data_IF_586191754287
#
_entry.id   IF_586191754287
#
_cell.length_a   1.000
_cell.length_b   1.000
_cell.length_c   1.000
_cell.angle_alpha   90.00
_cell.angle_beta   90.00
_cell.angle_gamma   90.00
#
_symmetry.space_group_name_H-M   'P 1'
#
loop_
_entity.id
_entity.type
_entity.pdbx_description
1 polymer ?
#
# COMPACT_ATOMS: atom_id res chain seq x y z
N UNK A 1 34.56 -40.77 6.01
CA UNK A 1 35.23 -40.60 4.61
C UNK A 1 34.09 -39.24 4.35
N UNK A 2 34.87 -37.95 4.26
CA UNK A 2 34.72 -36.78 4.16
C UNK A 2 34.10 -36.18 2.73
N UNK A 3 33.56 -36.24 1.99
CA UNK A 3 32.71 -36.22 0.99
C UNK A 3 33.41 -34.57 0.82
N UNK A 4 34.47 -34.50 -0.37
CA UNK A 4 35.15 -32.92 -0.50
C UNK A 4 33.94 -32.21 -1.75
N UNK A 5 33.16 -31.35 -1.18
CA UNK A 5 32.21 -30.42 -1.59
C UNK A 5 33.06 -30.50 -2.78
N UNK A 6 32.56 -30.06 -4.32
CA UNK A 6 33.70 -29.30 -5.08
C UNK A 6 33.78 -27.88 -5.23
N UNK A 7 34.56 -27.25 -4.70
CA UNK A 7 34.34 -25.54 -4.57
C UNK A 7 34.60 -24.74 -6.01
N UNK A 8 33.73 -25.12 -7.04
CA UNK A 8 33.31 -24.53 -7.91
C UNK A 8 32.18 -23.95 -8.03
N UNK A 9 31.97 -22.54 -7.52
CA UNK A 9 30.98 -21.40 -7.26
C UNK A 9 31.28 -21.55 -9.08
N UNK A 10 30.43 -21.64 -9.98
CA UNK A 10 30.34 -21.18 -11.45
C UNK A 10 29.70 -20.21 -11.14
N UNK A 11 30.82 -18.70 -11.84
CA UNK A 11 30.47 -17.86 -12.00
C UNK A 11 30.02 -17.39 -13.54
N UNK A 12 28.17 -17.90 -13.49
CA UNK A 12 27.80 -17.27 -14.63
C UNK A 12 28.07 -18.33 -15.93
N UNK A 13 27.37 -19.20 -16.14
CA UNK A 13 26.87 -19.52 -17.58
C UNK A 13 25.73 -20.45 -17.30
N UNK A 14 24.94 -20.72 -17.76
CA UNK A 14 23.81 -21.79 -17.69
C UNK A 14 23.93 -21.91 -19.32
N UNK A 15 24.69 -22.78 -20.08
CA UNK A 15 24.61 -23.17 -21.45
C UNK A 15 23.31 -23.97 -22.06
N UNK A 16 21.71 -23.05 -21.72
CA UNK A 16 20.68 -23.82 -22.51
C UNK A 16 21.06 -24.10 -24.39
N UNK A 17 21.04 -24.99 -24.52
CA UNK A 17 22.08 -25.35 -25.59
C UNK A 17 21.67 -24.33 -26.87
N UNK A 18 22.60 -23.97 -27.61
CA UNK A 18 22.39 -23.89 -29.10
C UNK A 18 23.95 -24.12 -29.84
N UNK A 19 24.13 -24.60 -30.99
CA UNK A 19 25.00 -25.10 -31.48
C UNK A 19 25.63 -23.31 -32.45
N UNK A 20 26.33 -22.78 -31.57
CA UNK A 20 26.81 -21.93 -32.47
C UNK A 20 28.61 -21.75 -31.49
N UNK A 21 29.72 -21.71 -31.82
CA UNK A 21 31.05 -21.29 -31.24
C UNK A 21 31.13 -19.97 -30.49
N UNK A 22 30.35 -19.72 -29.37
CA UNK A 22 30.32 -18.77 -28.77
C UNK A 22 31.67 -18.99 -27.59
N UNK A 23 32.50 -18.71 -27.90
CA UNK A 23 33.46 -18.55 -26.87
C UNK A 23 33.35 -18.20 -25.50
N UNK A 24 33.78 -19.01 -24.34
CA UNK A 24 32.79 -18.25 -22.94
C UNK A 24 34.11 -17.39 -22.82
N UNK A 25 34.02 -16.18 -22.68
CA UNK A 25 34.74 -14.86 -22.30
C UNK A 25 34.97 -15.11 -20.95
N UNK A 26 35.93 -16.11 -20.24
CA UNK A 26 36.23 -16.39 -19.06
C UNK A 26 37.13 -16.01 -18.81
N UNK A 27 37.88 -15.06 -17.88
CA UNK A 27 39.18 -14.98 -17.52
C UNK A 27 39.46 -15.13 -16.25
N UNK A 28 41.02 -16.36 -16.73
CA UNK A 28 41.26 -17.55 -15.89
C UNK A 28 41.90 -16.40 -14.43
N UNK A 29 41.65 -16.96 -13.57
CA UNK A 29 42.49 -16.37 -12.50
C UNK A 29 43.00 -17.72 -11.62
N UNK A 30 44.47 -16.66 -11.06
CA UNK A 30 45.15 -17.70 -10.23
C UNK A 30 44.92 -17.93 -8.91
N UNK A 31 45.11 -19.20 -8.21
CA UNK A 31 44.72 -19.29 -6.95
C UNK A 31 45.15 -18.52 -6.25
N UNK A 32 45.90 -17.71 -6.33
CA UNK A 32 46.36 -16.17 -4.89
C UNK A 32 46.03 -15.29 -5.34
N UNK A 33 45.52 -15.15 -6.82
CA UNK A 33 44.37 -13.87 -7.13
C UNK A 33 42.91 -13.93 -6.77
N UNK A 34 42.25 -15.06 -6.61
CA UNK A 34 40.81 -15.71 -6.80
C UNK A 34 40.72 -14.56 -5.46
N UNK A 35 41.19 -14.29 -4.67
CA UNK A 35 40.59 -13.73 -3.00
C UNK A 35 40.72 -12.38 -3.62
N UNK A 36 41.96 -11.86 -3.87
CA UNK A 36 41.93 -10.47 -4.44
C UNK A 36 40.94 -10.51 -5.05
N UNK A 37 40.57 -10.72 -6.53
CA UNK A 37 39.84 -10.37 -7.28
C UNK A 37 38.29 -10.94 -6.65
N UNK A 38 37.97 -11.84 -6.04
CA UNK A 38 36.42 -11.74 -5.36
C UNK A 38 36.26 -10.50 -4.06
N UNK A 39 37.63 -10.29 -3.55
CA UNK A 39 37.47 -9.22 -2.69
C UNK A 39 36.99 -8.14 -3.33
N UNK A 40 37.43 -7.54 -4.60
CA UNK A 40 37.34 -6.54 -5.45
C UNK A 40 36.26 -6.64 -5.84
N UNK A 41 35.62 -7.67 -6.51
CA UNK A 41 34.39 -7.31 -7.24
C UNK A 41 33.50 -7.35 -5.89
N UNK A 42 33.34 -8.13 -4.48
CA UNK A 42 32.43 -7.66 -3.70
C UNK A 42 32.80 -6.03 -3.08
N UNK A 43 33.79 -5.72 -3.26
CA UNK A 43 33.56 -4.17 -3.19
C UNK A 43 32.77 -3.25 -4.41
N UNK A 44 33.20 -3.73 -5.60
CA UNK A 44 32.16 -3.04 -6.34
C UNK A 44 30.91 -2.80 -6.51
N UNK A 45 30.29 -4.49 -6.00
CA UNK A 45 28.81 -5.18 -6.04
C UNK A 45 28.29 -4.36 -5.13
N UNK A 46 28.91 -4.35 -3.87
CA UNK A 46 28.49 -3.48 -2.58
C UNK A 46 28.30 -1.95 -2.61
N UNK A 47 29.31 -1.67 -3.32
CA UNK A 47 29.27 -0.12 -3.94
C UNK A 47 27.78 0.01 -4.77
N UNK A 48 27.36 -0.47 -4.89
CA UNK A 48 26.03 -0.71 -5.81
C UNK A 48 24.96 -0.87 -5.06
N UNK A 49 24.21 -0.37 -5.02
CA UNK A 49 22.86 -0.04 -4.06
C UNK A 49 22.03 -1.10 -4.83
N UNK A 50 21.25 -1.75 -4.68
CA UNK A 50 20.30 -2.84 -5.22
C UNK A 50 19.06 -2.23 -5.45
N UNK A 51 18.01 -2.09 -6.35
CA UNK A 51 17.11 -1.50 -6.91
C UNK A 51 16.16 -1.84 -5.94
N UNK A 52 15.77 -2.81 -4.87
CA UNK A 52 15.20 -3.25 -4.20
C UNK A 52 15.69 -2.52 -2.64
N UNK A 53 16.93 -2.50 -2.57
CA UNK A 53 16.65 -1.57 -1.48
C UNK A 53 16.66 -0.05 -1.64
N UNK A 54 16.51 0.35 -2.94
CA UNK A 54 16.73 1.73 -3.29
C UNK A 54 14.84 2.32 -2.99
N UNK A 55 14.08 0.79 -3.68
CA UNK A 55 12.31 1.15 -3.22
C UNK A 55 11.91 1.21 -1.54
N UNK A 56 12.71 -0.28 -1.01
CA UNK A 56 12.51 -0.82 0.52
C UNK A 56 12.58 0.73 1.57
N UNK A 57 13.67 1.77 1.14
CA UNK A 57 14.35 3.08 1.84
C UNK A 57 13.42 3.49 1.33
N UNK A 58 12.69 3.90 0.48
CA UNK A 58 11.31 4.83 0.06
C UNK A 58 10.19 4.87 0.74
N UNK A 59 9.98 3.40 0.74
CA UNK A 59 8.51 2.83 0.98
C UNK A 59 8.65 3.38 2.92
N UNK A 60 9.86 3.06 3.75
CA UNK A 60 9.77 3.25 5.08
C UNK A 60 9.93 4.69 5.28
N UNK A 61 10.87 5.63 4.45
CA UNK A 61 10.20 7.19 4.20
C UNK A 61 8.74 7.80 4.64
N UNK A 62 8.07 7.04 3.71
CA UNK A 62 6.65 7.24 4.11
C UNK A 62 5.91 6.63 4.49
N UNK A 63 6.33 5.30 5.29
CA UNK A 63 5.71 4.83 6.75
C UNK A 63 5.85 5.79 7.73
N UNK A 64 6.76 6.13 8.07
CA UNK A 64 7.44 7.12 9.26
C UNK A 64 6.29 8.79 8.93
N UNK A 65 6.25 9.14 7.06
CA UNK A 65 5.71 10.65 6.86
C UNK A 65 4.19 10.22 7.59
N UNK A 66 3.73 9.14 7.27
CA UNK A 66 1.78 8.78 7.32
C UNK A 66 1.72 8.43 8.94
N UNK A 67 2.91 7.95 9.47
CA UNK A 67 2.53 7.66 11.27
C UNK A 67 2.42 9.12 12.07
N UNK A 68 3.39 10.25 11.39
CA UNK A 68 3.55 11.39 11.99
C UNK A 68 2.52 12.66 11.62
N UNK A 69 1.99 11.96 10.28
CA UNK A 69 0.84 13.13 10.02
C UNK A 69 -0.74 12.09 10.65
N UNK A 70 -0.68 11.55 10.91
CA UNK A 70 -1.97 10.63 11.22
C UNK A 70 -2.37 11.35 12.43
N UNK A 71 -1.79 11.91 13.68
CA UNK A 71 -2.30 12.11 14.73
C UNK A 71 -2.53 13.77 14.38
N UNK A 72 -1.82 14.25 13.40
CA UNK A 72 -1.86 16.05 13.52
C UNK A 72 -3.62 15.64 12.58
N UNK A 73 -3.77 14.68 11.75
CA UNK A 73 -5.23 14.57 11.09
C UNK A 73 -6.02 14.70 12.05
N UNK A 74 -5.75 13.55 13.30
CA UNK A 74 -6.83 13.81 14.43
C UNK A 74 -7.08 14.61 15.23
N UNK A 75 -6.22 15.52 15.37
CA UNK A 75 -6.22 16.82 16.24
C UNK A 75 -6.94 17.69 15.51
N UNK A 76 -7.12 17.89 13.82
CA UNK A 76 -7.93 18.92 13.05
C UNK A 76 -9.25 18.68 13.32
N UNK A 77 -9.24 17.00 12.77
CA UNK A 77 -10.81 16.37 12.80
C UNK A 77 -11.67 16.79 14.09
N UNK A 78 -10.93 16.25 15.34
CA UNK A 78 -11.06 16.53 16.38
C UNK A 78 -11.90 18.19 17.12
N UNK A 79 -10.88 19.41 16.17
CA UNK A 79 -11.08 20.90 16.78
C UNK A 79 -12.13 21.20 15.89
N UNK A 80 -12.58 20.32 14.78
CA UNK A 80 -13.68 20.76 13.98
C UNK A 80 -14.85 19.71 14.64
N UNK A 81 -14.85 18.88 15.74
CA UNK A 81 -15.85 18.36 15.79
C UNK A 81 -16.15 19.07 17.39
N UNK A 82 -15.48 19.81 17.73
CA UNK A 82 -15.42 20.56 18.98
C UNK A 82 -16.04 21.91 18.77
N UNK A 83 -16.57 22.37 17.36
CA UNK A 83 -16.97 23.20 17.30
C UNK A 83 -16.52 24.55 17.22
N UNK A 84 -14.78 24.84 18.03
CA UNK A 84 -14.03 25.62 18.57
C UNK A 84 -13.73 26.93 17.54
N UNK A 85 -13.62 25.88 16.27
CA UNK A 85 -13.32 26.65 15.17
C UNK A 85 -14.10 26.61 13.82
N UNK A 86 -15.71 27.21 13.79
CA UNK A 86 -16.51 26.80 12.39
C UNK A 86 -16.58 27.76 11.89
N UNK A 87 -14.76 27.86 11.60
CA UNK A 87 -14.28 28.83 10.06
C UNK A 87 -14.03 28.27 8.98
N UNK A 88 -14.67 28.66 8.16
CA UNK A 88 -14.35 28.44 6.13
C UNK A 88 -13.34 27.60 6.48
N UNK A 89 -12.25 28.58 7.06
CA UNK A 89 -10.77 28.10 6.73
C UNK A 89 -10.29 26.68 7.43
N UNK A 90 -10.97 26.65 8.33
CA UNK A 90 -10.54 25.31 9.10
C UNK A 90 -10.96 24.22 8.79
N UNK A 91 -12.10 23.91 7.88
CA UNK A 91 -12.51 22.76 7.23
C UNK A 91 -11.76 22.83 6.35
N UNK A 92 -11.54 23.82 5.22
CA UNK A 92 -9.96 23.84 4.18
C UNK A 92 -9.07 23.15 4.45
N UNK A 93 -8.35 23.78 5.06
CA UNK A 93 -7.07 22.82 5.82
C UNK A 93 -7.20 21.91 6.43
N UNK A 94 -8.70 21.31 6.89
CA UNK A 94 -8.93 19.66 7.17
C UNK A 94 -8.81 18.76 5.84
N UNK A 95 -10.12 19.48 5.01
CA UNK A 95 -9.85 18.49 3.58
C UNK A 95 -8.47 18.39 2.85
N UNK A 96 -7.78 19.45 2.92
CA UNK A 96 -6.34 19.56 2.24
C UNK A 96 -5.20 18.44 2.64
N UNK A 97 -5.38 18.51 4.31
CA UNK A 97 -4.68 17.31 5.10
C UNK A 97 -5.42 16.05 4.79
N UNK A 98 -6.59 15.78 4.71
CA UNK A 98 -7.06 14.58 4.62
C UNK A 98 -6.39 14.09 2.91
N UNK A 99 -6.50 14.72 2.02
CA UNK A 99 -6.23 14.53 0.49
C UNK A 99 -4.73 13.87 0.66
N UNK A 100 -4.17 14.97 0.69
CA UNK A 100 -2.42 14.70 0.88
C UNK A 100 -1.84 13.58 1.80
N UNK A 101 -3.04 13.06 2.73
CA UNK A 101 -2.53 11.59 3.62
C UNK A 101 -2.78 10.57 2.44
N UNK A 102 -4.42 10.81 1.94
CA UNK A 102 -4.54 10.09 0.94
C UNK A 102 -3.33 9.72 -0.13
N UNK A 103 -2.97 10.59 -0.84
CA UNK A 103 -2.16 10.83 -1.47
C UNK A 103 -0.92 9.78 -1.45
N UNK A 104 -0.44 10.44 0.02
CA UNK A 104 0.68 9.16 0.52
C UNK A 104 0.40 8.38 0.54
N UNK A 105 -0.45 7.66 0.49
CA UNK A 105 -1.11 6.28 1.01
C UNK A 105 -1.16 5.58 -0.65
N UNK A 106 -1.26 6.39 -1.47
CA UNK A 106 -1.75 5.77 -2.67
C UNK A 106 -0.65 5.73 -3.11
N UNK A 107 0.47 6.47 -3.17
CA UNK A 107 2.32 6.04 -2.98
C UNK A 107 3.01 5.32 -2.91
N UNK A 108 2.41 5.34 -1.09
CA UNK A 108 2.97 3.95 -0.49
C UNK A 108 2.44 2.31 -1.29
N UNK A 109 1.10 2.86 -1.45
CA UNK A 109 1.10 1.01 -2.25
C UNK A 109 1.37 0.83 -3.98
N UNK A 110 1.92 1.79 -4.41
CA UNK A 110 2.58 1.98 -5.91
C UNK A 110 3.34 1.71 -5.44
N UNK A 111 4.35 2.00 -4.39
CA UNK A 111 5.90 1.64 -4.59
C UNK A 111 6.02 -0.16 -3.47
N UNK A 112 5.00 -0.12 -3.09
CA UNK A 112 5.04 -2.00 -2.44
C UNK A 112 4.88 -2.61 -3.54
N UNK A 113 4.07 -2.27 -4.40
CA UNK A 113 3.23 -3.13 -5.61
C UNK A 113 4.69 -3.16 -6.62
N UNK A 114 5.61 -2.00 -6.81
CA UNK A 114 6.39 -2.02 -7.94
C UNK A 114 7.96 -2.80 -6.96
N UNK A 115 8.04 -2.77 -5.39
CA UNK A 115 8.62 -3.76 -4.99
C UNK A 115 8.60 -5.23 -5.17
N UNK A 116 7.38 -5.46 -5.12
CA UNK A 116 7.05 -6.85 -5.87
C UNK A 116 6.89 -7.40 -7.05
N UNK A 117 6.72 -6.45 -7.87
CA UNK A 117 6.89 -6.46 -9.14
C UNK A 117 8.27 -6.64 -9.73
N UNK A 118 9.45 -6.45 -8.88
CA UNK A 118 11.26 -6.41 -9.53
C UNK A 118 11.23 -8.31 -9.53
N UNK A 119 12.49 -8.36 -10.49
CA UNK A 119 11.87 -9.32 -11.27
C UNK A 119 12.82 -10.42 -10.16
N UNK A 120 12.83 -11.86 -9.69
CA UNK A 120 13.22 -12.46 -8.83
C UNK A 120 12.81 -13.98 -9.21
N UNK A 121 14.09 -14.72 -8.96
CA UNK A 121 14.04 -16.24 -8.97
C UNK A 121 12.94 -16.68 -8.47
N UNK A 122 12.28 -18.08 -9.04
CA UNK A 122 10.96 -19.00 -8.07
C UNK A 122 11.66 -19.49 -7.03
N UNK A 123 11.07 -19.31 -5.26
CA UNK A 123 11.68 -19.63 -4.68
C UNK A 123 12.97 -19.57 -4.12
N UNK A 124 13.53 -18.18 -4.96
CA UNK A 124 14.51 -17.77 -4.26
C UNK A 124 14.61 -17.09 -2.48
N UNK A 125 15.20 -16.50 -1.80
CA UNK A 125 15.32 -15.94 -0.91
C UNK A 125 14.74 -14.34 -0.58
N UNK A 126 15.10 -13.70 -2.24
CA UNK A 126 14.48 -12.33 -2.51
C UNK A 126 13.27 -12.73 -2.75
N UNK A 127 12.40 -13.50 -3.20
CA UNK A 127 11.08 -13.74 -3.48
C UNK A 127 9.99 -13.31 -2.05
N UNK A 128 10.99 -14.67 -1.45
CA UNK A 128 10.12 -14.61 0.22
C UNK A 128 10.45 -13.65 0.96
N UNK A 129 11.66 -12.57 1.15
CA UNK A 129 11.83 -11.42 1.29
C UNK A 129 10.54 -10.15 0.63
N UNK A 130 9.93 -10.39 -0.57
CA UNK A 130 9.11 -9.66 -1.44
C UNK A 130 8.10 -9.76 -0.95
N UNK A 131 7.87 -11.11 -0.80
CA UNK A 131 6.26 -12.09 -0.50
C UNK A 131 6.05 -10.89 1.15
N UNK A 132 6.99 -11.21 2.17
CA UNK A 132 6.95 -10.62 3.53
C UNK A 132 6.44 -8.74 3.54
N UNK A 133 7.32 -7.96 2.80
CA UNK A 133 7.50 -7.02 2.65
C UNK A 133 5.97 -6.18 2.35
N UNK A 134 5.88 -7.12 0.67
CA UNK A 134 4.00 -6.71 0.17
C UNK A 134 2.85 -7.21 1.34
N UNK A 135 3.27 -8.10 2.19
CA UNK A 135 2.23 -8.72 3.14
C UNK A 135 1.93 -7.26 4.36
N UNK A 136 3.15 -7.29 4.65
CA UNK A 136 3.70 -5.77 5.61
C UNK A 136 3.21 -5.04 5.47
N UNK A 137 2.72 -4.08 4.22
CA UNK A 137 2.41 -3.32 3.10
C UNK A 137 0.86 -3.41 3.52
N UNK A 138 0.24 -4.60 3.27
CA UNK A 138 -0.96 -4.80 3.08
C UNK A 138 -1.77 -4.52 4.26
N UNK A 139 -1.18 -4.83 5.56
CA UNK A 139 -1.59 -4.64 6.84
C UNK A 139 -1.68 -3.65 7.30
N UNK A 140 -0.65 -2.94 6.51
CA UNK A 140 -0.08 -1.45 6.94
C UNK A 140 -1.21 -0.80 6.67
N UNK A 141 -1.87 -0.65 5.34
CA UNK A 141 -2.96 0.19 4.71
C UNK A 141 -3.83 0.33 5.42
N UNK A 142 -4.46 -1.49 5.98
CA UNK A 142 -5.86 -1.95 6.33
C UNK A 142 -5.82 -1.33 7.68
N UNK A 143 -4.66 -1.17 8.61
CA UNK A 143 -4.77 -0.64 9.96
C UNK A 143 -4.83 0.98 9.56
N UNK A 144 -4.23 1.92 8.99
CA UNK A 144 -4.26 3.15 8.75
C UNK A 144 -5.20 3.53 7.86
N UNK A 145 -5.68 2.86 6.82
CA UNK A 145 -6.48 3.57 5.77
C UNK A 145 -8.15 3.69 6.71
N UNK A 146 -8.38 2.24 7.14
CA UNK A 146 -9.85 2.18 7.96
C UNK A 146 -10.25 3.09 8.79
N UNK A 147 -9.72 3.31 9.55
CA UNK A 147 -9.81 4.52 10.55
C UNK A 147 -10.01 5.94 10.04
N UNK A 148 -9.62 6.02 8.61
CA UNK A 148 -10.30 7.62 7.81
C UNK A 148 -11.49 7.59 7.10
N UNK A 149 -11.98 6.30 6.94
CA UNK A 149 -13.13 6.47 5.92
C UNK A 149 -14.01 6.15 6.99
N UNK A 150 -14.04 5.98 8.45
CA UNK A 150 -15.55 5.85 9.33
C UNK A 150 -15.70 7.72 9.64
N UNK A 151 -14.66 8.09 9.01
CA UNK A 151 -15.06 9.57 9.64
C UNK A 151 -16.83 9.87 8.78
N UNK A 152 -17.62 10.55 9.56
CA UNK A 152 -18.69 11.17 8.58
C UNK A 152 -18.11 11.71 7.43
N UNK A 153 -18.79 11.63 6.35
CA UNK A 153 -18.57 12.22 5.18
C UNK A 153 -18.40 13.82 5.77
N UNK A 154 -17.30 14.53 5.48
CA UNK A 154 -17.64 15.94 6.00
C UNK A 154 -18.24 16.73 5.14
N UNK A 155 -19.21 16.45 4.25
CA UNK A 155 -20.26 16.67 3.26
C UNK A 155 -21.25 17.17 4.40
N UNK A 156 -21.59 16.03 5.15
CA UNK A 156 -22.55 16.21 5.99
C UNK A 156 -22.77 17.19 6.96
N UNK A 157 -21.63 17.61 8.24
CA UNK A 157 -21.22 18.27 9.22
C UNK A 157 -21.49 19.59 8.25
N UNK A 158 -20.67 20.18 7.39
CA UNK A 158 -20.80 21.23 6.34
C UNK A 158 -22.78 21.47 6.25
N UNK A 159 -23.51 20.51 5.38
CA UNK A 159 -24.91 20.92 5.80
C UNK A 159 -25.67 20.29 6.55
N UNK A 160 -25.00 20.34 8.41
CA UNK A 160 -25.29 20.14 9.52
C UNK A 160 -25.47 21.48 10.15
N UNK A 161 -24.31 22.26 9.69
CA UNK A 161 -24.25 23.61 10.39
C UNK A 161 -24.96 24.41 9.91
N UNK A 162 -25.51 24.33 8.61
CA UNK A 162 -26.32 25.03 7.46
C UNK A 162 -27.83 24.98 7.66
N UNK A 163 -28.34 24.52 8.64
CA UNK A 163 -29.85 23.53 8.69
C UNK A 163 -30.70 24.29 10.36
N UNK A 164 -29.47 24.81 11.06
CA UNK A 164 -29.59 25.22 12.32
C UNK A 164 -29.97 26.85 12.11
N UNK A 165 -30.08 27.80 11.15
CA UNK A 165 -30.75 28.59 11.02
C UNK A 165 -32.00 28.97 10.32
N UNK A 166 -32.80 29.05 10.58
CA UNK A 166 -34.26 29.58 9.64
C UNK A 166 -35.34 29.36 10.85
N UNK A 167 -35.81 30.66 11.40
CA UNK A 167 -37.28 30.68 12.01
C UNK A 167 -37.79 31.16 11.21
N UNK A 168 -38.73 29.61 11.45
CA UNK A 168 -39.81 30.08 10.64
C UNK A 168 -41.20 31.45 10.70
N UNK A 169 -41.96 31.73 9.21
CA UNK A 169 -42.93 32.51 9.41
C UNK A 169 -44.60 31.03 9.27
N UNK A 170 -45.80 31.82 9.59
CA UNK A 170 -46.94 31.43 8.98
C UNK A 170 -47.28 31.07 7.72
N UNK A 171 -48.22 30.08 7.49
CA UNK A 171 -48.92 29.97 6.33
C UNK A 171 -49.72 31.15 6.22
N UNK A 172 -50.46 31.40 5.10
CA UNK A 172 -51.60 30.05 4.53
C UNK A 172 -52.19 30.37 2.94
N UNK A 173 -52.16 29.15 2.02
CA UNK A 173 -53.27 29.34 1.26
C UNK A 173 -52.91 29.43 -0.04
N UNK A 174 -52.88 28.15 -0.97
CA UNK A 174 -53.60 28.00 -2.26
C UNK A 174 -53.67 27.00 -2.87
N UNK A 175 -54.59 26.40 -3.44
CA UNK A 175 -55.48 24.89 -3.83
C UNK A 175 -54.55 24.95 -5.05
N UNK A 176 -54.09 23.82 -5.81
CA UNK A 176 -53.91 23.43 -6.84
C UNK A 176 -53.70 21.68 -6.97
N UNK A 177 -54.97 21.16 -7.94
CA UNK A 177 -54.84 19.42 -8.06
C UNK A 177 -53.95 19.36 -9.22
N UNK A 178 -53.58 18.23 -9.12
CA UNK A 178 -53.65 17.11 -9.84
C UNK A 178 -52.55 16.15 -10.13
N UNK A 179 -52.73 15.05 -10.33
CA UNK A 179 -51.66 13.28 -10.26
C UNK A 179 -51.60 13.32 -11.89
N UNK A 180 -50.58 11.96 -12.15
CA UNK A 180 -50.43 10.97 -12.66
C UNK A 180 -48.69 10.43 -12.57
N UNK A 181 -48.69 9.38 -12.13
CA UNK A 181 -47.85 8.35 -12.47
C UNK A 181 -46.73 8.21 -13.54
N UNK A 182 -45.31 7.99 -12.63
CA UNK A 182 -44.67 7.69 -13.34
C UNK A 182 -43.81 6.62 -12.29
N UNK A 183 -43.81 5.67 -12.46
CA UNK A 183 -43.00 4.53 -11.44
C UNK A 183 -42.11 3.98 -12.03
N UNK A 184 -40.98 4.74 -11.78
CA UNK A 184 -39.49 4.30 -11.74
C UNK A 184 -38.65 3.50 -10.70
N UNK A 185 -38.12 2.64 -11.22
CA UNK A 185 -37.66 1.47 -11.31
C UNK A 185 -37.15 1.49 -9.92
N UNK A 186 -36.77 0.60 -8.45
CA UNK A 186 -36.42 0.67 -7.04
C UNK A 186 -35.49 -0.38 -7.78
N UNK A 187 -34.13 -0.30 -7.75
CA UNK A 187 -33.36 -1.38 -7.57
C UNK A 187 -32.18 -1.45 -6.70
N UNK A 188 -32.33 -2.34 -5.95
CA UNK A 188 -31.28 -2.22 -4.12
C UNK A 188 -30.14 -2.47 -4.81
N UNK A 189 -29.26 -2.05 -4.25
CA UNK A 189 -27.70 -2.43 -4.46
C UNK A 189 -27.19 -2.85 -2.97
N UNK A 190 -28.12 -4.20 -2.92
CA UNK A 190 -27.17 -4.88 -1.08
C UNK A 190 -26.15 -5.94 -1.53
N UNK A 191 -26.43 -6.82 -2.46
CA UNK A 191 -25.62 -8.05 -2.63
C UNK A 191 -24.08 -8.01 -3.47
N UNK A 192 -23.76 -7.05 -4.18
CA UNK A 192 -22.29 -6.61 -4.45
C UNK A 192 -20.91 -6.51 -3.00
N UNK A 193 -22.12 -5.47 -2.08
CA UNK A 193 -21.40 -5.22 -0.69
C UNK A 193 -21.02 -6.31 0.09
N UNK A 194 -21.54 -7.47 -0.05
CA UNK A 194 -21.31 -8.39 1.22
C UNK A 194 -21.02 -9.45 0.38
N UNK A 195 -20.91 -9.78 -0.62
CA UNK A 195 -19.89 -10.86 -0.92
C UNK A 195 -18.02 -10.04 -1.21
N UNK A 196 -18.14 -8.61 -1.34
CA UNK A 196 -16.68 -8.17 -0.80
C UNK A 196 -16.88 -7.91 0.33
N UNK A 197 -17.33 -8.18 0.81
CA UNK A 197 -17.04 -8.64 2.91
C UNK A 197 -16.66 -10.10 3.40
N UNK A 198 -17.62 -10.39 2.71
CA UNK A 198 -17.12 -12.48 2.91
C UNK A 198 -15.88 -12.86 1.93
N UNK A 199 -15.94 -12.47 0.88
CA UNK A 199 -14.33 -12.48 0.32
C UNK A 199 -13.04 -12.15 0.87
N UNK A 200 -13.39 -10.64 1.92
CA UNK A 200 -12.52 -10.08 2.11
C UNK A 200 -12.16 -11.05 3.45
N UNK A 201 -13.03 -11.22 4.28
CA UNK A 201 -12.93 -11.98 5.53
C UNK A 201 -12.77 -13.58 5.46
N UNK A 202 -12.68 -14.33 4.13
CA UNK A 202 -11.87 -15.70 3.52
C UNK A 202 -10.31 -15.31 3.90
N UNK A 203 -10.32 -14.50 2.90
CA UNK A 203 -9.02 -14.04 2.86
C UNK A 203 -7.60 -13.63 3.61
N UNK A 204 -8.86 -12.82 4.93
CA UNK A 204 -8.01 -12.46 6.41
C UNK A 204 -8.07 -13.58 6.67
N UNK A 205 -8.91 -14.45 6.88
CA UNK A 205 -8.28 -15.86 7.81
C UNK A 205 -7.21 -16.50 7.11
N UNK A 206 -7.55 -17.08 5.85
CA UNK A 206 -6.55 -17.65 4.92
C UNK A 206 -4.53 -17.42 5.46
N UNK A 207 -4.79 -15.83 5.78
CA UNK A 207 -3.32 -15.27 5.91
C UNK A 207 -3.02 -15.32 7.52
N UNK A 208 -4.19 -15.46 8.21
CA UNK A 208 -4.45 -15.78 9.68
C UNK A 208 -3.52 -17.00 9.92
N UNK A 209 -3.67 -17.62 9.22
CA UNK A 209 -3.47 -19.68 9.66
C UNK A 209 -2.17 -19.82 8.66
N UNK A 210 -1.77 -19.12 7.95
CA UNK A 210 -0.20 -19.30 7.24
C UNK A 210 0.52 -18.27 7.51
N UNK A 211 0.62 -17.40 8.19
CA UNK A 211 1.22 -17.01 9.63
C UNK A 211 1.48 -17.58 10.71
N UNK A 212 0.68 -18.46 11.09
CA UNK A 212 0.53 -18.98 12.18
C UNK A 212 1.27 -20.47 11.46
N UNK A 213 1.46 -21.00 10.40
CA UNK A 213 1.67 -22.13 10.46
C UNK A 213 3.66 -21.83 9.63
N UNK A 214 3.80 -20.83 9.55
CA UNK A 214 4.97 -19.91 9.72
C UNK A 214 5.69 -19.87 11.02
N UNK A 215 4.95 -19.94 11.84
CA UNK A 215 5.83 -19.55 13.24
C UNK A 215 5.46 -21.07 14.12
N UNK A 216 5.62 -22.06 13.55
CA UNK A 216 5.82 -23.47 14.13
C UNK A 216 6.82 -23.84 13.30
#
# INVERSE_FOLDING_TARGET
MIEEVPDVIAYGVTLDGEKDNKYVKGVRICRTCRAVVSKQQYNIEAATIPAFSRIYQALLRLEGQIEDDLPQFQELVLNLKNGTHSNPSATSTTAAARKSLLDRFHEYDRLAKRLRALPCQPGSSQEKVQIAVSTRANVFLQKHMFPLQTLPKMKQLAKAATDTRRPRPRDPAAVGTRSSLGADARRSPGSTQDRRRANAQSNLTEIRNEIRRFMR
#
